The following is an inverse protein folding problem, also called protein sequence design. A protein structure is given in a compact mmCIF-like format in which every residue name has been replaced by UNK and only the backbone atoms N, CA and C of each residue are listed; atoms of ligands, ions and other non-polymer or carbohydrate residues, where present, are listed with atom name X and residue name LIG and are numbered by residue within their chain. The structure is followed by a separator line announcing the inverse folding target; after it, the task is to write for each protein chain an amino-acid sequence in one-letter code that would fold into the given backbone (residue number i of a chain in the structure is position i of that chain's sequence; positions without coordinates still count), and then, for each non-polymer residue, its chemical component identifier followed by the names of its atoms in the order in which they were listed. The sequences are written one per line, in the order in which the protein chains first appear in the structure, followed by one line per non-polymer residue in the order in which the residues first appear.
data_IF_391667029788
#
_entry.id   IF_391667029788
#
_cell.length_a   1.000
_cell.length_b   1.000
_cell.length_c   1.000
_cell.angle_alpha   90.00
_cell.angle_beta   90.00
_cell.angle_gamma   90.00
#
_symmetry.space_group_name_H-M   'P 1'
#
loop_
_entity.id
_entity.type
_entity.pdbx_description
1 polymer ?
#
# COMPACT_ATOMS: atom_id res chain seq x y z
N UNK A 1 23.08 4.41 21.94
CA UNK A 1 22.08 4.58 20.83
C UNK A 1 21.60 5.52 21.12
N UNK A 2 20.76 6.30 20.37
CA UNK A 2 19.88 7.64 20.74
C UNK A 2 18.11 6.76 20.43
N UNK A 3 17.92 7.02 21.76
CA UNK A 3 16.29 5.95 21.78
C UNK A 3 15.11 6.96 21.39
N UNK A 4 15.16 7.91 20.60
CA UNK A 4 14.47 9.33 19.89
C UNK A 4 15.08 9.13 18.32
N UNK A 5 14.50 9.26 17.76
CA UNK A 5 14.72 9.45 16.03
C UNK A 5 13.34 11.04 15.97
N UNK A 6 14.10 11.27 15.15
CA UNK A 6 12.99 12.61 14.56
C UNK A 6 12.05 12.24 14.02
N UNK A 7 11.05 12.65 14.64
CA UNK A 7 9.79 12.46 13.89
C UNK A 7 9.22 13.07 12.93
N UNK A 8 9.71 12.81 11.47
CA UNK A 8 9.28 13.90 10.24
C UNK A 8 8.15 14.73 10.28
N UNK A 9 6.90 13.96 10.77
CA UNK A 9 5.36 14.49 10.83
C UNK A 9 5.09 15.27 11.89
N UNK A 10 6.08 15.65 13.10
CA UNK A 10 6.37 16.34 13.80
C UNK A 10 7.11 17.63 13.42
N UNK A 11 8.45 17.44 13.46
CA UNK A 11 9.51 18.59 13.06
C UNK A 11 9.02 19.60 11.74
N UNK A 12 8.52 18.98 10.67
CA UNK A 12 8.15 19.52 9.77
C UNK A 12 6.62 18.93 9.44
N UNK A 13 5.46 19.45 10.29
CA UNK A 13 4.51 18.97 9.92
C UNK A 13 3.66 19.41 8.55
N UNK A 14 4.58 20.63 7.64
CA UNK A 14 3.28 21.17 6.67
C UNK A 14 3.65 20.26 5.27
N UNK A 15 5.31 19.38 5.53
CA UNK A 15 5.51 18.49 4.76
C UNK A 15 4.52 17.01 4.89
N UNK A 16 4.48 16.47 5.71
CA UNK A 16 3.73 15.66 5.92
C UNK A 16 2.04 16.01 5.99
N UNK A 17 1.69 16.83 6.15
CA UNK A 17 -0.30 17.32 5.31
C UNK A 17 -0.12 17.69 4.24
N UNK A 18 1.01 18.26 3.18
CA UNK A 18 1.35 17.78 2.10
C UNK A 18 1.38 16.88 1.27
N UNK A 19 1.56 15.42 2.19
CA UNK A 19 1.56 14.21 1.96
C UNK A 19 0.73 13.49 2.24
N UNK A 20 -0.14 13.79 3.13
CA UNK A 20 -1.34 12.85 3.50
C UNK A 20 -2.66 14.10 2.32
N UNK A 21 -2.81 15.23 2.44
CA UNK A 21 -3.42 15.86 1.16
C UNK A 21 -3.14 15.14 -0.54
N UNK A 22 -1.81 14.48 -0.84
CA UNK A 22 -1.67 13.80 -2.16
C UNK A 22 -2.36 12.00 -1.69
N UNK A 23 -2.31 11.84 -0.59
CA UNK A 23 -2.84 10.41 -0.42
C UNK A 23 -4.13 10.53 -0.43
N UNK A 24 -4.77 11.35 -0.10
CA UNK A 24 -6.32 11.40 -0.37
C UNK A 24 -6.63 12.02 -2.07
N UNK A 25 -5.73 12.97 -2.16
CA UNK A 25 -6.38 13.25 -4.06
C UNK A 25 -6.00 11.37 -4.68
N UNK A 26 -4.90 10.72 -4.36
CA UNK A 26 -4.62 9.48 -5.02
C UNK A 26 -6.13 8.68 -4.65
N UNK A 27 -6.47 8.72 -3.22
CA UNK A 27 -7.69 7.90 -2.89
C UNK A 27 -8.59 8.42 -3.98
N UNK A 28 -9.27 9.77 -4.39
CA UNK A 28 -10.29 10.11 -5.05
C UNK A 28 -10.19 9.31 -6.72
N UNK A 29 -8.56 10.07 -7.06
CA UNK A 29 -8.18 8.87 -8.30
C UNK A 29 -8.43 7.95 -8.59
N UNK A 30 -7.96 6.80 -8.01
CA UNK A 30 -8.35 5.58 -7.25
C UNK A 30 -9.98 5.03 -7.68
N UNK A 31 -10.70 5.79 -7.38
CA UNK A 31 -12.36 5.61 -7.12
C UNK A 31 -12.74 6.10 -8.53
N UNK A 32 -12.70 7.23 -9.07
CA UNK A 32 -12.75 7.98 -10.23
C UNK A 32 -12.45 7.12 -11.73
N UNK A 33 -11.42 6.52 -11.54
CA UNK A 33 -10.81 5.50 -12.40
C UNK A 33 -11.02 3.93 -12.30
N UNK A 34 -12.25 3.43 -11.40
CA UNK A 34 -12.54 2.19 -11.38
C UNK A 34 -11.65 1.20 -10.33
N UNK A 35 -10.58 1.69 -9.81
CA UNK A 35 -9.95 1.31 -8.56
C UNK A 35 -10.77 1.24 -7.57
N UNK A 36 -11.25 0.62 -6.94
CA UNK A 36 -12.15 0.13 -5.48
C UNK A 36 -11.12 0.10 -4.64
N UNK A 37 -11.58 0.61 -3.26
CA UNK A 37 -10.77 0.85 -2.12
C UNK A 37 -10.54 -0.71 -2.19
N UNK A 38 -11.17 -1.94 -2.27
CA UNK A 38 -10.15 -3.27 -2.10
C UNK A 38 -9.41 -3.80 -3.03
N UNK A 39 -9.35 -3.28 -4.03
CA UNK A 39 -8.01 -3.08 -4.70
C UNK A 39 -6.77 -2.33 -4.19
N UNK A 40 -7.33 -1.25 -3.51
CA UNK A 40 -6.04 -0.06 -3.74
C UNK A 40 -5.85 -0.31 -2.67
N UNK A 41 -6.66 -0.92 -1.14
CA UNK A 41 -6.32 -1.53 0.15
C UNK A 41 -5.36 -2.87 0.09
N UNK A 42 -5.53 -3.67 -1.28
CA UNK A 42 -4.69 -4.50 -1.04
C UNK A 42 -3.08 -3.99 -1.56
N UNK A 43 -2.79 -3.73 -2.52
CA UNK A 43 -2.07 -2.74 -3.02
C UNK A 43 -1.00 -1.99 -1.95
N UNK A 44 -1.84 -1.43 -1.09
CA UNK A 44 -1.19 -0.65 -0.13
C UNK A 44 -0.78 -2.00 1.04
N UNK A 45 -1.21 -2.81 1.44
CA UNK A 45 -0.95 -3.90 2.24
C UNK A 45 0.53 -4.16 1.19
N UNK A 46 0.50 -4.61 0.49
CA UNK A 46 1.22 -5.64 -0.06
C UNK A 46 2.85 -4.47 -0.38
N UNK A 47 2.67 -3.41 -0.42
CA UNK A 47 3.84 -2.81 -0.55
C UNK A 47 4.55 -2.36 0.93
N UNK A 48 3.53 -2.23 1.67
CA UNK A 48 3.88 -2.38 3.03
C UNK A 48 4.82 -3.20 3.65
N UNK A 49 4.17 -4.37 3.52
CA UNK A 49 5.00 -5.24 3.68
C UNK A 49 6.18 -5.92 2.92
N UNK A 50 6.19 -5.27 1.91
CA UNK A 50 8.30 -5.53 1.14
C UNK A 50 8.57 -4.48 1.65
N UNK A 51 8.22 -3.24 2.24
CA UNK A 51 8.95 -2.70 2.69
C UNK A 51 9.33 -2.85 4.12
N UNK A 52 8.99 -3.62 5.08
CA UNK A 52 8.94 -4.03 5.99
C UNK A 52 8.03 -2.90 7.09
N UNK A 53 7.09 -2.51 6.69
CA UNK A 53 6.21 -1.46 7.50
C UNK A 53 5.17 -1.89 8.38
N UNK A 54 5.77 -2.32 9.60
CA UNK A 54 4.32 -2.55 10.30
C UNK A 54 3.29 -1.74 11.03
N UNK A 55 3.69 -0.77 10.68
CA UNK A 55 2.86 0.83 10.90
C UNK A 55 2.02 0.69 10.07
N UNK A 56 1.99 1.48 8.89
CA UNK A 56 1.27 1.28 7.69
C UNK A 56 0.46 -0.13 7.44
N UNK A 57 1.44 -1.21 7.41
CA UNK A 57 0.61 -2.84 7.14
C UNK A 57 -0.89 -2.82 7.92
N UNK A 58 -0.82 -1.83 9.44
CA UNK A 58 -1.52 -2.26 10.17
C UNK A 58 -2.78 -0.80 10.08
N UNK A 59 -2.35 0.10 9.72
CA UNK A 59 -3.20 0.70 9.23
C UNK A 59 -4.26 0.46 8.13
N UNK A 60 -3.52 -0.04 6.93
CA UNK A 60 -4.05 -0.65 5.66
C UNK A 60 -4.77 -1.82 6.03
N UNK A 61 -4.35 -2.88 6.90
CA UNK A 61 -5.42 -3.93 7.27
C UNK A 61 -6.46 -3.71 7.73
N UNK A 62 -7.10 -2.47 8.84
CA UNK A 62 -7.92 -2.13 9.07
C UNK A 62 -8.80 -1.08 8.13
N UNK A 63 -8.23 -0.57 6.91
CA UNK A 63 -9.07 -0.22 5.73
C UNK A 63 -9.62 -0.96 4.62
N UNK A 64 -8.70 -2.16 4.74
CA UNK A 64 -9.08 -3.16 3.95
C UNK A 64 -10.29 -4.34 4.31
N UNK A 65 -10.27 -4.89 5.86
CA UNK A 65 -11.38 -5.29 6.58
C UNK A 65 -12.70 -4.85 6.14
N UNK A 66 -12.43 -3.09 6.60
CA UNK A 66 -13.82 -2.11 6.03
C UNK A 66 -14.12 -2.62 4.45
N UNK A 67 -13.20 -2.77 3.89
CA UNK A 67 -13.21 -2.32 1.76
C UNK A 67 -14.07 -4.15 1.67
N UNK A 68 -14.07 -5.06 2.46
CA UNK A 68 -14.48 -6.25 2.38
C UNK A 68 -13.42 -7.54 2.03
N UNK A 69 -12.55 -7.27 2.13
CA UNK A 69 -11.52 -8.00 2.02
C UNK A 69 -11.10 -8.92 3.42
N UNK A 70 -11.93 -10.34 3.14
CA UNK A 70 -11.46 -11.40 4.63
C UNK A 70 -10.07 -11.91 4.82
N UNK A 71 -9.90 -12.65 6.04
CA UNK A 71 -8.53 -13.16 6.32
C UNK A 71 -7.97 -14.23 5.64
N UNK A 72 -8.44 -14.97 5.03
CA UNK A 72 -8.04 -15.56 4.07
C UNK A 72 -7.28 -15.23 3.12
N UNK A 73 -7.74 -13.70 2.01
CA UNK A 73 -6.84 -12.95 0.97
C UNK A 73 -5.90 -12.45 2.26
N UNK A 74 -6.14 -11.90 2.71
CA UNK A 74 -5.32 -10.75 3.88
C UNK A 74 -3.74 -11.73 4.00
N UNK A 75 -4.46 -12.96 4.56
CA UNK A 75 -3.32 -13.98 4.94
C UNK A 75 -2.52 -14.31 4.08
N UNK A 76 -2.71 -14.10 2.70
CA UNK A 76 -2.06 -15.10 1.03
C UNK A 76 -1.51 -13.72 0.31
N UNK A 77 -1.43 -12.70 0.94
CA UNK A 77 -0.68 -11.40 0.09
C UNK A 77 0.89 -11.48 0.08
N UNK A 78 1.09 -12.09 1.02
CA UNK A 78 3.11 -12.31 0.71
C UNK A 78 3.34 -13.82 -0.22
N UNK A 79 2.28 -14.54 -0.39
CA UNK A 79 2.43 -15.55 -1.55
C UNK A 79 1.33 -15.80 -2.24
N UNK A 80 1.09 -14.63 -2.98
CA UNK A 80 0.15 -14.46 -3.96
C UNK A 80 0.38 -15.09 -4.89
N UNK A 81 1.64 -15.32 -5.61
CA UNK A 81 1.71 -15.99 -6.78
C UNK A 81 1.50 -17.10 -7.10
N UNK A 82 1.32 -17.93 -5.55
CA UNK A 82 1.17 -19.08 -5.66
C UNK A 82 -0.72 -19.89 -5.67
N UNK A 83 -1.10 -18.78 -4.67
CA UNK A 83 -2.34 -18.88 -4.19
C UNK A 83 -3.27 -18.39 -5.15
N UNK A 84 -4.62 -19.08 -5.13
CA UNK A 84 -5.61 -19.05 -5.87
C UNK A 84 -6.63 -18.33 -5.80
N UNK A 85 -6.43 -17.64 -4.36
CA UNK A 85 -7.70 -16.10 -4.35
C UNK A 85 -7.40 -15.57 -4.67
N UNK A 86 -6.72 -14.88 -5.29
CA UNK A 86 -6.75 -13.73 -6.17
C UNK A 86 -7.07 -13.92 -7.88
N UNK A 87 -8.04 -12.81 -8.48
CA UNK A 87 -8.10 -13.00 -9.80
C UNK A 87 -7.12 -12.02 -10.56
N UNK A 88 -7.01 -11.95 -12.16
CA UNK A 88 -6.08 -11.77 -12.61
C UNK A 88 -5.61 -10.25 -12.54
N UNK A 89 -6.92 -9.49 -11.68
CA UNK A 89 -6.83 -8.28 -12.16
C UNK A 89 -6.21 -7.63 -10.43
N UNK A 90 -6.56 -8.85 -9.37
CA UNK A 90 -5.71 -8.74 -8.08
C UNK A 90 -4.10 -8.76 -8.69
N UNK A 91 -3.63 -10.21 -9.14
CA UNK A 91 -2.52 -10.31 -9.50
C UNK A 91 -1.66 -9.47 -10.03
N UNK A 92 -1.93 -8.49 -10.74
CA UNK A 92 -1.52 -7.73 -11.92
C UNK A 92 -1.20 -5.71 -11.30
N UNK A 93 -2.05 -6.38 -10.18
CA UNK A 93 -2.11 -5.12 -9.01
C UNK A 93 -0.94 -4.94 -7.97
N UNK A 94 -0.64 -6.49 -7.47
CA UNK A 94 0.11 -6.93 -6.86
C UNK A 94 1.92 -7.02 -7.49
N UNK A 95 1.90 -7.33 -8.53
CA UNK A 95 2.82 -7.04 -9.70
C UNK A 95 3.53 -5.87 -9.59
N UNK A 96 2.23 -4.78 -10.14
CA UNK A 96 2.75 -3.45 -10.68
C UNK A 96 3.24 -3.09 -8.75
N UNK A 97 2.74 -3.46 -7.87
CA UNK A 97 3.45 -2.95 -6.70
C UNK A 97 4.53 -3.45 -6.39
N UNK A 98 5.13 -4.72 -6.47
CA UNK A 98 6.50 -4.71 -6.39
C UNK A 98 7.23 -4.23 -6.69
N UNK A 99 6.97 -4.00 -8.40
CA UNK A 99 8.01 -3.07 -9.48
C UNK A 99 7.99 -1.36 -9.07
N UNK A 100 6.69 -1.13 -8.35
CA UNK A 100 7.39 0.12 -7.79
C UNK A 100 7.87 0.46 -6.34
N UNK A 101 7.77 -0.86 -5.87
CA UNK A 101 8.20 -1.25 -4.55
C UNK A 101 9.85 -1.29 -4.79
N UNK A 102 10.12 -1.55 -5.18
CA UNK A 102 11.83 -2.19 -5.68
C UNK A 102 11.96 -2.11 -7.03
N UNK A 103 12.03 -0.40 -7.11
CA UNK A 103 12.11 0.72 -8.26
C UNK A 103 13.81 0.21 -8.88
N UNK A 104 14.81 0.13 -7.99
CA UNK A 104 16.30 0.18 -8.16
C UNK A 104 16.42 -1.17 -8.90
N UNK A 105 15.29 -1.89 -8.64
CA UNK A 105 15.83 -3.37 -9.60
C UNK A 105 16.13 -2.97 -10.73
N UNK A 106 14.78 -3.37 -11.60
CA UNK A 106 14.96 -2.98 -12.92
C UNK A 106 13.45 -1.93 -13.44
N UNK A 107 13.26 -1.29 -12.37
CA UNK A 107 11.98 -0.59 -12.57
C UNK A 107 10.62 -1.35 -13.07
N UNK A 108 10.14 -0.63 -13.40
CA UNK A 108 8.70 -1.63 -14.58
C UNK A 108 9.33 -1.78 -15.63
N UNK A 109 9.47 -3.34 -15.72
CA UNK A 109 10.10 -3.75 -17.27
C UNK A 109 9.10 -4.01 -18.14
N UNK A 110 8.91 -3.79 -19.48
CA UNK A 110 8.48 -3.81 -20.59
C UNK A 110 7.07 -4.73 -19.92
N UNK A 111 7.79 -6.57 -20.04
CA UNK A 111 6.79 -7.54 -19.50
C UNK A 111 6.22 -7.04 -18.10
N UNK A 112 6.22 -6.71 -17.37
CA UNK A 112 5.15 -6.46 -16.35
C UNK A 112 4.23 -5.17 -16.70
N UNK A 113 5.08 -4.42 -17.31
CA UNK A 113 4.16 -3.05 -18.00
C UNK A 113 3.05 -3.24 -19.48
N UNK A 114 4.01 -4.44 -20.12
CA UNK A 114 2.79 -5.02 -20.86
C UNK A 114 1.51 -6.34 -19.90
N UNK A 115 1.70 -6.89 -19.34
CA UNK A 115 0.89 -7.44 -18.44
C UNK A 115 -0.11 -6.35 -18.03
N UNK A 116 0.14 -6.10 -17.21
CA UNK A 116 -0.63 -4.67 -16.31
C UNK A 116 -1.44 -4.19 -17.37
N UNK A 117 -1.13 -3.99 -18.75
CA UNK A 117 -2.00 -2.95 -19.90
C UNK A 117 -2.50 -4.01 -20.02
N UNK A 118 -2.51 -5.07 -20.15
CA UNK A 118 -3.47 -5.97 -20.58
C UNK A 118 -4.63 -6.29 -19.30
N UNK A 119 -5.15 -6.00 -18.69
CA UNK A 119 -5.74 -5.98 -17.69
C UNK A 119 -6.54 -4.58 -17.31
N UNK A 120 -5.38 -3.19 -17.18
CA UNK A 120 -5.85 -2.24 -16.74
C UNK A 120 -5.81 -1.43 -18.08
N UNK A 121 -6.83 0.05 -18.04
CA UNK A 121 -7.03 0.99 -19.00
C UNK A 121 -5.40 1.83 -18.52
N UNK A 122 -5.21 2.78 -19.43
CA UNK A 122 -3.93 4.06 -19.00
C UNK A 122 -4.39 4.73 -17.80
N UNK A 123 -5.83 4.58 -17.28
CA UNK A 123 -6.57 5.48 -16.43
C UNK A 123 -6.25 4.94 -14.88
N UNK A 124 -6.26 3.17 -15.20
CA UNK A 124 -6.68 2.36 -13.92
C UNK A 124 -4.65 2.36 -13.31
N UNK A 125 -4.09 1.98 -14.75
CA UNK A 125 -2.71 1.58 -14.20
C UNK A 125 -2.16 2.96 -13.72
N UNK A 126 -2.42 4.50 -14.15
CA UNK A 126 -1.87 5.37 -13.50
C UNK A 126 -2.31 5.69 -11.97
N UNK A 127 -3.63 5.30 -11.79
CA UNK A 127 -3.81 5.81 -10.51
C UNK A 127 -3.44 4.56 -9.24
N UNK A 128 -2.51 3.31 -10.00
CA UNK A 128 -2.43 2.20 -9.30
C UNK A 128 -0.97 2.62 -9.26
N UNK A 129 -0.40 3.15 -10.07
CA UNK A 129 0.95 3.61 -10.24
C UNK A 129 1.04 5.11 -8.98
N UNK A 130 0.41 5.43 -8.69
CA UNK A 130 -0.22 6.86 -7.71
C UNK A 130 -0.21 6.01 -6.42
N UNK A 131 -0.86 5.43 -6.66
CA UNK A 131 -1.16 4.75 -5.12
C UNK A 131 0.13 3.72 -4.60
N UNK A 132 0.78 3.14 -5.24
CA UNK A 132 2.03 2.99 -5.07
C UNK A 132 2.88 4.02 -4.57
N UNK A 133 3.09 4.85 -5.78
CA UNK A 133 4.44 5.94 -5.09
C UNK A 133 3.79 6.63 -3.45
N UNK A 134 2.36 6.86 -3.45
CA UNK A 134 1.75 7.11 -2.06
C UNK A 134 2.18 6.68 -0.94
N UNK A 135 1.98 5.70 -1.04
CA UNK A 135 2.39 4.30 -0.30
C UNK A 135 4.00 4.28 0.21
N UNK A 136 4.69 3.74 -0.80
CA UNK A 136 6.14 3.98 -0.48
C UNK A 136 6.86 5.35 -0.08
N UNK A 137 6.03 6.47 -0.33
CA UNK A 137 6.40 7.76 0.45
C UNK A 137 6.15 7.72 2.16
N UNK A 138 4.94 7.25 2.21
CA UNK A 138 4.48 6.74 3.62
C UNK A 138 5.41 5.83 4.48
N UNK A 139 5.82 4.63 4.03
CA UNK A 139 6.59 3.11 4.29
C UNK A 139 8.14 4.24 5.09
N UNK A 140 8.61 5.55 4.07
CA UNK A 140 9.46 5.87 4.13
C UNK A 140 9.94 6.79 5.63
N UNK A 141 8.89 7.86 5.18
CA UNK A 141 8.62 8.23 6.72
C UNK A 141 8.46 7.37 8.03
N UNK A 142 7.92 6.72 7.89
CA UNK A 142 7.61 5.75 9.13
C UNK A 142 8.65 4.93 9.67
N UNK A 143 9.20 4.45 8.93
CA UNK A 143 10.35 3.30 9.20
C UNK A 143 11.14 4.07 9.40
N UNK A 144 11.44 5.26 8.62
CA UNK A 144 13.16 5.98 9.27
C UNK A 144 12.81 6.83 11.01
N UNK A 145 11.22 7.15 11.57
CA UNK A 145 11.02 7.56 12.43
C UNK A 145 10.80 6.84 13.25
N UNK A 146 10.82 5.67 13.18
CA UNK A 146 10.24 4.29 13.96
C UNK A 146 8.92 4.28 14.78
N UNK A 147 8.03 4.73 13.75
CA UNK A 147 6.34 4.59 14.26
C UNK A 147 6.41 3.40 14.98
N UNK A 148 5.69 3.78 16.71
CA UNK A 148 5.41 2.61 17.55
C UNK A 148 4.32 1.45 16.61
N UNK A 149 4.42 0.07 16.63
CA UNK A 149 2.64 -0.46 16.65
C UNK A 149 2.64 -1.20 17.72
N UNK A 150 1.71 -0.68 18.38
CA UNK A 150 1.58 -1.40 19.85
C UNK A 150 0.61 -2.42 19.94
N UNK A 151 0.13 -3.39 20.69
CA UNK A 151 -0.44 -4.34 20.88
C UNK A 151 -1.85 -4.04 20.48
N UNK A 152 -2.91 -4.68 20.54
CA UNK A 152 -4.48 -4.17 20.40
C UNK A 152 -4.91 -4.38 21.68
N UNK A 153 -5.14 -3.18 22.49
CA UNK A 153 -6.23 -4.00 23.53
C UNK A 153 -7.69 -4.15 23.61
N UNK A 154 -7.58 -5.45 23.51
CA UNK A 154 -8.87 -6.24 23.79
C UNK A 154 -9.41 -5.54 24.19
N UNK A 155 -10.92 -4.83 23.79
CA UNK A 155 -12.23 -3.85 24.78
C UNK A 155 -12.55 -4.98 25.28
N UNK A 156 -12.39 -5.38 26.52
CA UNK A 156 -13.52 -5.66 27.58
C UNK A 156 -14.96 -6.00 27.34
N UNK A 157 -15.33 -7.13 26.66
CA UNK A 157 -16.85 -7.47 26.32
C UNK A 157 -17.11 -6.86 27.84
N UNK A 158 -18.12 -5.99 27.85
CA UNK A 158 -18.57 -5.52 29.08
C UNK A 158 -20.25 -6.64 28.89
#
# INVERSE_FOLDING_TARGET
MSETRVHLSKTEPAAYEALDQFSRTVGQICRDNGIDDRLKELVMIHCSQLNGCAYCTRIHLDRAVKAGLDADTLLQIATWRESGVFSDRERAALELAESFTFIHDEGVSDDVYDRVGSVFTEKEYAALSWACVSINAFNRVVIAGRYPVLPRVEKATA
#
